data_IF_060195005450
#
_entry.id   IF_060195005450
#
_cell.length_a   1.000
_cell.length_b   1.000
_cell.length_c   1.000
_cell.angle_alpha   90.00
_cell.angle_beta   90.00
_cell.angle_gamma   90.00
#
_symmetry.space_group_name_H-M   'P 1'
#
loop_
_entity.id
_entity.type
_entity.pdbx_description
1 polymer ?
#
# COMPACT_ATOMS: atom_id res chain seq x y z
N UNK A 1 5.72 -0.75 4.20
CA UNK A 1 5.65 -0.27 3.33
C UNK A 1 6.28 0.43 1.90
N UNK A 2 6.09 -0.18 0.57
CA UNK A 2 6.29 0.29 -0.38
C UNK A 2 5.55 0.50 -1.11
N UNK A 3 6.27 1.45 -2.72
CA UNK A 3 6.02 1.27 -3.97
C UNK A 3 6.79 0.70 -4.87
N UNK A 4 5.97 -0.05 -5.70
CA UNK A 4 6.78 -0.91 -6.90
C UNK A 4 5.89 0.22 -8.29
N UNK A 5 6.69 0.72 -8.90
CA UNK A 5 6.67 1.09 -10.29
C UNK A 5 5.65 0.00 -11.51
N UNK A 6 4.79 0.02 -11.91
CA UNK A 6 4.78 -1.08 -13.03
C UNK A 6 4.44 -0.54 -14.36
N UNK A 7 4.98 0.56 -14.21
CA UNK A 7 5.45 1.20 -16.04
C UNK A 7 3.96 1.54 -16.66
N UNK A 8 3.77 1.92 -17.71
CA UNK A 8 2.72 1.91 -18.52
C UNK A 8 1.79 0.27 -19.05
N UNK A 9 2.13 -0.32 -18.67
CA UNK A 9 1.90 -1.72 -18.44
C UNK A 9 0.49 -1.98 -17.76
N UNK A 10 -0.20 -1.44 -16.57
CA UNK A 10 -0.96 -0.96 -15.92
C UNK A 10 -2.17 0.17 -16.29
N UNK A 11 -2.65 0.02 -17.31
CA UNK A 11 -3.69 1.36 -17.64
C UNK A 11 -2.97 2.60 -16.79
N UNK A 12 -3.95 3.45 -16.15
CA UNK A 12 -3.55 4.63 -15.69
C UNK A 12 -3.26 4.67 -14.83
N UNK A 13 -3.37 3.25 -13.79
CA UNK A 13 -2.15 3.39 -12.39
C UNK A 13 -0.92 2.98 -12.55
N UNK A 14 0.12 3.58 -12.15
CA UNK A 14 1.69 3.50 -13.05
C UNK A 14 1.98 2.88 -11.64
N UNK A 15 1.44 3.20 -10.43
CA UNK A 15 2.01 2.28 -8.64
C UNK A 15 1.60 1.35 -8.25
N UNK A 16 1.92 0.72 -7.54
CA UNK A 16 1.37 -0.38 -6.62
C UNK A 16 1.59 0.23 -4.74
N UNK A 17 0.97 0.29 -4.24
CA UNK A 17 1.39 0.72 -2.68
C UNK A 17 0.84 -0.95 -2.06
N UNK A 18 2.40 -1.55 -1.50
CA UNK A 18 2.14 -2.65 -1.17
C UNK A 18 2.62 -2.05 0.64
N UNK A 19 1.67 -2.94 1.05
CA UNK A 19 1.54 -3.21 2.48
C UNK A 19 1.78 -4.52 2.79
N UNK A 20 3.18 -4.86 3.58
CA UNK A 20 3.25 -6.11 4.26
C UNK A 20 3.30 -5.95 5.56
N UNK A 21 2.33 -6.98 6.20
CA UNK A 21 2.13 -7.49 7.31
C UNK A 21 3.62 -8.68 7.84
N UNK A 22 4.62 -8.03 8.64
CA UNK A 22 5.90 -8.34 8.97
C UNK A 22 5.54 -10.01 9.56
N UNK A 23 4.88 -9.75 10.89
CA UNK A 23 4.38 -11.13 11.52
C UNK A 23 3.75 -12.30 10.57
N UNK A 24 2.95 -12.24 9.68
CA UNK A 24 2.33 -13.23 9.13
C UNK A 24 2.88 -13.44 7.65
N UNK A 25 3.36 -12.59 7.42
CA UNK A 25 4.25 -12.14 6.14
C UNK A 25 2.55 -12.03 4.75
N UNK A 26 1.83 -11.67 5.62
CA UNK A 26 0.45 -11.05 4.57
C UNK A 26 0.92 -9.72 3.69
N UNK A 27 0.94 -9.65 2.57
CA UNK A 27 1.03 -8.51 1.86
C UNK A 27 -0.37 -8.39 0.85
N UNK A 28 -0.72 -7.16 0.83
CA UNK A 28 -1.97 -6.11 0.56
C UNK A 28 -1.26 -5.19 -0.61
N UNK A 29 -1.85 -5.61 -1.76
CA UNK A 29 -1.75 -4.58 -2.93
C UNK A 29 -2.33 -3.59 -3.59
N UNK A 30 -2.04 -2.08 -3.59
CA UNK A 30 -3.07 -1.23 -3.71
C UNK A 30 -3.36 -0.74 -5.05
N UNK A 31 -3.79 -0.26 -6.30
CA UNK A 31 -3.18 0.40 -7.31
C UNK A 31 -3.10 1.76 -6.66
N UNK A 32 -2.57 2.31 -6.97
CA UNK A 32 -1.88 3.96 -7.16
C UNK A 32 -1.50 4.62 -7.85
N UNK A 33 -2.57 5.65 -8.42
CA UNK A 33 -2.23 6.56 -9.40
C UNK A 33 -0.93 7.56 -9.55
N UNK A 34 -0.71 7.71 -8.14
CA UNK A 34 0.97 8.68 -7.94
C UNK A 34 1.46 8.22 -6.29
N UNK A 35 2.66 7.74 -6.19
CA UNK A 35 3.63 7.76 -5.06
C UNK A 35 3.37 8.93 -4.35
N UNK A 36 2.63 9.43 -3.50
CA UNK A 36 2.32 10.41 -2.74
C UNK A 36 2.46 10.15 -1.13
N UNK A 37 3.01 10.77 -0.47
CA UNK A 37 2.58 10.89 1.38
C UNK A 37 1.28 11.21 1.69
N UNK A 38 0.32 11.95 1.07
CA UNK A 38 -1.28 11.34 0.95
C UNK A 38 -1.60 10.05 0.95
N UNK A 39 -1.24 9.76 -0.65
CA UNK A 39 -1.63 8.21 -0.43
C UNK A 39 -1.39 6.86 0.40
N UNK A 40 -0.05 7.50 0.38
CA UNK A 40 0.88 6.12 1.38
C UNK A 40 -0.31 6.31 3.09
N UNK A 41 -0.40 7.84 3.43
CA UNK A 41 -1.11 7.95 4.66
C UNK A 41 -2.76 7.30 4.77
N UNK A 42 -3.18 7.81 3.56
CA UNK A 42 -4.37 7.19 3.85
C UNK A 42 -4.48 5.68 3.89
N UNK A 43 -3.39 4.66 3.05
CA UNK A 43 -3.56 3.26 3.23
C UNK A 43 -3.34 2.57 4.50
N UNK A 44 -1.88 3.58 5.06
CA UNK A 44 -1.58 3.61 6.67
C UNK A 44 -3.70 3.07 7.59
N UNK A 45 -3.96 4.48 7.73
CA UNK A 45 -5.43 4.79 8.17
C UNK A 45 -6.37 3.65 7.79
N UNK A 46 -6.36 3.24 6.53
CA UNK A 46 -7.13 1.67 5.90
C UNK A 46 -6.78 0.42 6.61
N UNK A 47 -5.56 0.41 6.76
CA UNK A 47 -4.59 -0.61 7.24
C UNK A 47 -5.16 -0.61 8.86
N UNK A 48 -4.85 0.69 9.41
CA UNK A 48 -5.47 0.15 10.98
C UNK A 48 -7.25 0.26 11.22
N UNK A 49 -7.60 0.86 10.53
CA UNK A 49 -9.15 0.47 10.64
C UNK A 49 -9.63 -0.71 10.20
N UNK A 50 -8.72 -1.87 9.74
CA UNK A 50 -9.15 -3.26 9.60
C UNK A 50 -8.37 -4.30 10.50
N UNK A 51 -7.24 -3.97 10.36
CA UNK A 51 -6.34 -4.95 11.41
C UNK A 51 -5.88 -4.29 12.77
N UNK A 52 -6.02 -3.38 13.34
CA UNK A 52 -5.68 -1.98 14.13
C UNK A 52 -4.26 -2.00 14.01
N UNK A 53 -3.93 -1.45 15.19
CA UNK A 53 -2.16 -1.26 15.69
C UNK A 53 -1.60 -2.64 15.72
N UNK A 54 -0.53 -2.31 15.04
CA UNK A 54 0.84 -3.30 15.56
C UNK A 54 0.94 -3.80 16.62
N UNK A 55 1.00 -5.08 17.15
CA UNK A 55 1.34 -4.86 18.12
C UNK A 55 2.76 -5.19 18.15
N UNK A 56 3.80 -4.27 19.31
CA UNK A 56 5.01 -4.30 19.10
C UNK A 56 5.58 -5.52 19.82
#
# INVERSE_FOLDING_TARGET
MDYLELGDSYGASHYVLVHKDELTHYCELGAADSATSATAAAAVLNWHKRFGLPEI
#
